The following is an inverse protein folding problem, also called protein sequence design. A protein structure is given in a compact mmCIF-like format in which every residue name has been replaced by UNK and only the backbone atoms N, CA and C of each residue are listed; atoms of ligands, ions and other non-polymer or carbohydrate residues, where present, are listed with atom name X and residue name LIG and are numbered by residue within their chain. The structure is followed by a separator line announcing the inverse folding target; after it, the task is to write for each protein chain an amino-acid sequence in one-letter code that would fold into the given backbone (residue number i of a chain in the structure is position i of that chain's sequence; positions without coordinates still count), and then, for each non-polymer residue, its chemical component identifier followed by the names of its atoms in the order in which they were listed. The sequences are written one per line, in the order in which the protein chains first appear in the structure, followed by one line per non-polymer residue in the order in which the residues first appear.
data_IF_240290076593
#
_entry.id   IF_240290076593
#
_cell.length_a   1.000
_cell.length_b   1.000
_cell.length_c   1.000
_cell.angle_alpha   90.00
_cell.angle_beta   90.00
_cell.angle_gamma   90.00
#
_symmetry.space_group_name_H-M   'P 1'
#
loop_
_entity.id
_entity.type
_entity.pdbx_description
1 polymer ?
#
# COMPACT_ATOMS: atom_id res chain seq x y z
N UNK A 1 4.48 10.46 -7.94
CA UNK A 1 4.08 9.33 -8.03
C UNK A 1 5.33 8.56 -7.44
N UNK A 2 5.78 8.34 -7.27
CA UNK A 2 7.21 7.23 -6.41
C UNK A 2 7.10 6.88 -5.33
N UNK A 3 7.24 7.56 -4.69
CA UNK A 3 7.44 7.46 -3.07
C UNK A 3 6.15 6.28 -2.16
N UNK A 4 4.92 6.21 -2.62
CA UNK A 4 4.13 5.25 -2.32
C UNK A 4 4.32 3.72 -2.92
N UNK A 5 5.16 3.51 -3.85
CA UNK A 5 5.07 2.43 -4.38
C UNK A 5 6.72 1.53 -4.18
N UNK A 6 7.39 2.38 -3.67
CA UNK A 6 8.57 1.79 -2.75
C UNK A 6 8.52 1.67 -1.38
N UNK A 7 7.74 2.23 -1.00
CA UNK A 7 7.78 2.09 0.62
C UNK A 7 6.02 0.36 0.81
N UNK A 8 5.38 0.12 0.13
CA UNK A 8 5.30 -1.04 -0.66
C UNK A 8 6.09 -2.25 -0.76
N UNK A 9 7.10 -1.90 -1.79
CA UNK A 9 7.94 -2.69 -1.76
C UNK A 9 8.91 -3.06 -1.15
N UNK A 10 9.55 -2.18 -0.51
CA UNK A 10 10.66 -2.06 0.84
C UNK A 10 9.79 -2.41 1.93
N UNK A 11 8.94 -2.87 2.34
CA UNK A 11 8.29 -3.50 3.18
C UNK A 11 8.62 -2.46 4.56
N UNK A 12 9.04 -0.95 4.53
CA UNK A 12 9.35 0.05 5.42
C UNK A 12 8.31 0.02 6.58
N UNK A 13 8.86 0.28 7.93
CA UNK A 13 8.22 0.31 9.01
C UNK A 13 7.29 2.07 9.11
N UNK A 14 6.59 1.75 10.00
CA UNK A 14 6.18 2.92 10.64
C UNK A 14 6.86 4.01 10.37
N UNK A 15 8.07 4.24 11.77
CA UNK A 15 8.94 4.62 11.11
C UNK A 15 9.38 5.23 10.21
N UNK A 16 10.22 3.83 9.54
CA UNK A 16 11.04 4.52 8.36
C UNK A 16 9.63 5.23 7.10
N UNK A 17 8.65 4.98 7.04
CA UNK A 17 7.74 5.52 6.34
C UNK A 17 7.89 6.91 6.78
N UNK A 18 7.53 7.54 7.94
CA UNK A 18 7.84 8.72 8.39
C UNK A 18 9.05 9.85 8.29
N UNK A 19 10.36 9.23 8.65
CA UNK A 19 11.32 9.44 8.09
C UNK A 19 11.42 10.00 6.64
N UNK A 20 10.86 8.74 6.19
CA UNK A 20 10.71 8.99 4.80
C UNK A 20 9.91 10.32 3.77
N UNK A 21 8.81 10.75 4.33
CA UNK A 21 7.94 11.72 4.39
C UNK A 21 8.16 13.15 4.35
N UNK A 22 8.82 12.80 6.31
CA UNK A 22 9.77 14.24 6.37
C UNK A 22 10.68 14.55 5.70
N UNK A 23 11.64 13.68 5.15
CA UNK A 23 12.68 13.89 4.24
C UNK A 23 11.99 14.67 3.16
N UNK A 24 10.83 14.19 2.12
CA UNK A 24 10.42 14.28 1.39
C UNK A 24 9.39 15.78 1.72
N UNK A 25 8.99 15.97 2.42
CA UNK A 25 8.14 17.35 2.50
C UNK A 25 8.91 18.24 3.62
N UNK A 26 9.53 17.76 4.34
CA UNK A 26 9.73 19.00 5.50
C UNK A 26 9.30 18.77 6.62
N UNK A 27 7.93 18.42 6.74
CA UNK A 27 7.32 17.80 7.78
C UNK A 27 5.76 16.80 7.60
N UNK A 28 6.49 15.89 7.90
CA UNK A 28 4.74 15.13 7.34
C UNK A 28 2.97 16.01 7.78
N UNK A 29 2.58 16.53 7.28
CA UNK A 29 1.13 16.39 8.05
C UNK A 29 0.16 15.04 8.36
N UNK A 30 -0.50 14.76 8.92
CA UNK A 30 -0.96 13.89 9.68
C UNK A 30 -1.88 13.47 8.12
N UNK A 31 -2.32 13.91 7.54
CA UNK A 31 -3.24 13.60 6.10
C UNK A 31 -2.27 12.62 5.08
N UNK A 32 -1.08 13.27 5.57
CA UNK A 32 0.00 13.00 4.25
C UNK A 32 0.51 11.60 4.54
N UNK A 33 0.64 11.51 5.90
CA UNK A 33 0.64 9.58 6.60
C UNK A 33 -0.29 9.15 6.20
N UNK A 34 -1.18 9.31 6.81
CA UNK A 34 -2.43 8.65 6.37
C UNK A 34 -3.15 8.62 4.98
N UNK A 35 -2.93 9.36 4.02
CA UNK A 35 -2.93 8.93 2.83
C UNK A 35 -1.91 7.77 2.17
N UNK A 36 -0.50 8.12 2.75
CA UNK A 36 0.68 7.19 2.21
C UNK A 36 0.01 5.93 2.74
N UNK A 37 -0.61 5.20 3.85
CA UNK A 37 -0.62 4.45 4.47
C UNK A 37 -1.76 3.29 3.88
N UNK A 38 -3.10 4.16 3.38
CA UNK A 38 -4.27 3.78 2.23
C UNK A 38 -3.45 4.03 1.08
N UNK A 39 -2.68 4.48 0.87
CA UNK A 39 -1.94 3.94 -0.65
C UNK A 39 -1.25 2.96 -1.09
N UNK A 40 -0.51 1.80 0.57
CA UNK A 40 0.37 1.05 0.59
C UNK A 40 -0.76 -0.09 0.43
N UNK A 41 -2.15 -0.24 1.23
CA UNK A 41 -2.92 -1.20 1.10
C UNK A 41 -3.74 -1.30 -0.43
N UNK A 42 -3.65 0.21 -1.17
CA UNK A 42 -4.37 -0.07 -2.29
C UNK A 42 -3.32 -0.60 -3.58
N UNK A 43 -2.05 -0.71 -2.96
CA UNK A 43 -1.09 -1.28 -3.85
C UNK A 43 -1.02 -2.46 -3.70
N UNK A 44 -0.99 -3.01 -2.62
CA UNK A 44 -1.37 -5.10 -2.45
C UNK A 44 -2.33 -5.11 -3.49
N UNK A 45 -3.63 -4.58 -3.79
CA UNK A 45 -4.88 -4.89 -3.96
C UNK A 45 -4.56 -5.08 -5.62
N UNK A 46 -4.40 -3.64 -6.00
CA UNK A 46 -3.81 -3.49 -7.44
C UNK A 46 -2.82 -4.52 -7.94
N UNK A 47 -1.55 -5.03 -6.94
CA UNK A 47 -0.80 -6.15 -7.57
C UNK A 47 -1.26 -7.02 -7.11
N UNK A 48 -2.41 -7.71 -6.32
CA UNK A 48 -2.96 -9.11 -6.85
C UNK A 48 -4.10 -9.50 -7.69
N UNK A 49 -4.53 -8.22 -8.07
CA UNK A 49 -5.58 -7.78 -9.39
C UNK A 49 -4.52 -7.76 -10.72
N UNK A 50 -3.13 -7.66 -11.02
CA UNK A 50 -2.52 -7.60 -11.84
C UNK A 50 -2.24 -8.92 -12.27
N UNK A 51 -1.76 -9.69 -10.93
CA UNK A 51 -1.40 -11.32 -10.76
C UNK A 51 -2.93 -12.10 -11.54
N UNK A 52 -4.00 -11.77 -11.08
CA UNK A 52 -4.84 -12.57 -11.76
C UNK A 52 -5.21 -12.51 -13.15
N UNK A 53 -4.81 -10.97 -13.40
CA UNK A 53 -4.82 -10.79 -14.93
C UNK A 53 -3.98 -12.01 -15.73
N UNK A 54 -2.95 -12.12 -15.29
CA UNK A 54 -1.57 -12.83 -15.69
C UNK A 54 -2.15 -14.11 -15.47
N UNK A 55 -2.75 -14.21 -14.91
CA UNK A 55 -3.10 -16.42 -15.01
C UNK A 55 -3.87 -16.57 -16.37
N UNK A 56 -4.63 -15.16 -16.97
CA UNK A 56 -5.33 -15.70 -17.97
C UNK A 56 -4.57 -15.47 -19.44
N UNK A 57 -3.47 -14.21 -19.04
CA UNK A 57 -3.05 -14.10 -20.55
C UNK A 57 -1.73 -14.03 -20.36
N UNK A 58 -0.87 -14.31 -19.79
CA UNK A 58 0.87 -14.59 -19.62
C UNK A 58 0.97 -16.39 -20.11
N UNK A 59 1.75 -16.06 -20.80
CA UNK A 59 2.80 -17.32 -21.32
C UNK A 59 3.88 -17.87 -20.45
N UNK A 60 3.69 -17.45 -19.50
CA UNK A 60 4.94 -17.44 -18.42
C UNK A 60 4.72 -18.92 -17.59
N UNK A 61 5.99 -19.63 -17.44
CA UNK A 61 5.76 -20.26 -16.11
C UNK A 61 6.24 -20.23 -15.23
N UNK A 62 4.88 -19.34 -14.42
CA UNK A 62 4.84 -18.59 -13.16
C UNK A 62 3.78 -18.91 -12.16
N UNK A 63 3.56 -19.25 -11.24
CA UNK A 63 2.42 -18.95 -10.44
C UNK A 63 2.01 -17.97 -10.09
N UNK A 64 1.39 -17.21 -10.72
CA UNK A 64 0.24 -15.82 -10.53
C UNK A 64 -0.18 -16.15 -9.99
N UNK A 65 -1.09 -17.26 -9.49
CA UNK A 65 -2.37 -17.33 -8.19
C UNK A 65 -1.57 -17.37 -6.97
N UNK A 66 -0.36 -18.07 -6.70
CA UNK A 66 -0.28 -17.86 -5.57
C UNK A 66 0.89 -16.37 -5.25
N UNK A 67 1.35 -15.94 -6.12
CA UNK A 67 1.43 -14.45 -5.73
C UNK A 67 0.31 -13.31 -5.95
N UNK A 68 -0.62 -14.04 -6.44
CA UNK A 68 -1.88 -12.76 -6.05
C UNK A 68 -2.71 -12.67 -5.04
N UNK A 69 -2.34 -14.47 -4.72
CA UNK A 69 -2.75 -14.80 -3.45
C UNK A 69 -1.76 -14.13 -2.19
N UNK A 70 -0.38 -13.68 -2.23
CA UNK A 70 0.04 -13.13 -1.39
C UNK A 70 -0.40 -12.07 -1.10
N UNK A 71 -0.77 -11.55 -2.19
CA UNK A 71 -0.93 -9.99 -2.13
C UNK A 71 -2.19 -9.70 -1.37
N UNK A 72 -3.40 -10.48 -1.69
CA UNK A 72 -4.63 -10.37 -1.10
C UNK A 72 -4.80 -10.40 0.45
N UNK A 73 -3.78 -11.30 0.71
CA UNK A 73 -3.74 -11.82 2.07
C UNK A 73 -2.71 -10.72 3.16
N UNK A 74 -2.12 -9.97 2.36
CA UNK A 74 -1.47 -8.70 3.14
C UNK A 74 -2.42 -7.79 2.88
N UNK A 75 -3.21 -7.50 1.72
CA UNK A 75 -4.06 -6.58 1.91
C UNK A 75 -5.55 -6.86 2.65
N UNK A 76 -6.01 -8.07 2.77
CA UNK A 76 -6.78 -8.42 4.04
C UNK A 76 -6.08 -8.26 5.48
N UNK A 77 -5.19 -8.76 5.71
CA UNK A 77 -4.70 -8.43 6.77
C UNK A 77 -4.68 -6.70 7.05
N UNK A 78 -3.98 -5.94 6.46
CA UNK A 78 -3.80 -4.43 6.71
C UNK A 78 -5.35 -4.05 6.99
N UNK A 79 -6.36 -4.27 5.93
CA UNK A 79 -7.92 -4.19 6.11
C UNK A 79 -7.81 -4.42 8.14
N UNK A 80 -7.87 -5.23 9.01
CA UNK A 80 -7.80 -5.46 10.02
C UNK A 80 -7.06 -4.54 11.00
N UNK A 81 -5.99 -3.71 10.55
CA UNK A 81 -5.57 -2.58 11.48
C UNK A 81 -7.11 -1.61 12.04
N UNK A 82 -6.88 -1.65 13.68
CA UNK A 82 -7.60 -0.81 13.93
C UNK A 82 -7.44 0.62 13.89
N UNK A 83 -6.26 1.13 13.18
CA UNK A 83 -5.85 2.19 12.49
C UNK A 83 -6.62 2.58 11.32
N UNK A 84 -7.32 1.79 10.43
CA UNK A 84 -7.85 1.86 9.12
C UNK A 84 -8.70 3.18 9.34
N UNK A 85 -9.83 2.97 10.35
CA UNK A 85 -11.07 4.38 10.32
C UNK A 85 -10.36 5.52 10.53
N UNK A 86 -9.34 5.76 11.74
CA UNK A 86 -8.90 6.87 11.35
C UNK A 86 -7.75 7.64 10.35
N UNK A 87 -7.20 7.21 9.54
CA UNK A 87 -6.65 6.97 8.23
C UNK A 87 -7.59 7.84 7.49
N UNK A 88 -8.88 7.09 7.59
CA UNK A 88 -9.98 7.56 6.70
C UNK A 88 -10.40 8.80 6.68
N UNK A 89 -10.56 8.96 8.47
CA UNK A 89 -10.99 10.11 8.95
C UNK A 89 -10.41 11.37 8.62
N UNK A 90 -8.94 10.88 8.65
CA UNK A 90 -7.77 12.17 8.28
C UNK A 90 -7.84 12.60 6.66
N UNK A 91 -7.82 11.98 6.18
CA UNK A 91 -7.76 11.90 4.37
C UNK A 91 -9.13 12.71 4.30
N UNK A 92 -9.93 12.54 4.59
CA UNK A 92 -11.65 12.85 4.70
C UNK A 92 -11.39 14.32 5.08
N UNK A 93 -10.65 14.92 6.25
CA UNK A 93 -10.26 16.26 7.11
C UNK A 93 -10.22 16.83 5.60
N UNK A 94 -10.53 18.12 4.78
CA UNK A 94 -9.75 18.58 4.31
C UNK A 94 -8.47 19.73 4.57
N UNK A 95 -7.19 20.05 3.84
CA UNK A 95 -6.44 20.75 4.40
C UNK A 95 -7.34 22.36 3.73
#
# INVERSE_FOLDING_TARGET
MGVCGDAAHLSLSDDQETVLLDAYLGQAPAPEVARLKLMKILSDLREAMWAMVQVTISTLDYDFVAYGQKHFDRYAAQLEDSRLPHWLADVARKS
#
